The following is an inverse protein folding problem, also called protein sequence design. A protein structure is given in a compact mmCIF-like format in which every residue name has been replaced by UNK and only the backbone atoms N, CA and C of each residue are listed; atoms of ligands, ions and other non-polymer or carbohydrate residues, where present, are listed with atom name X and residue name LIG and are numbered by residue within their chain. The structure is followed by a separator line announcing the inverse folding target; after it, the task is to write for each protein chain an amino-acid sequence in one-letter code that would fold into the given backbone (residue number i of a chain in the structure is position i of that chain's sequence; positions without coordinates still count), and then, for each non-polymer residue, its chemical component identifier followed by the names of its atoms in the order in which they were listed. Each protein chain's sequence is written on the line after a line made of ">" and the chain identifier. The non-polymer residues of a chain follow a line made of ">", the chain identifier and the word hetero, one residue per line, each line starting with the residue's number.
data_IF_718179634489
#
_entry.id   IF_718179634489
#
_cell.length_a   1.000
_cell.length_b   1.000
_cell.length_c   1.000
_cell.angle_alpha   90.00
_cell.angle_beta   90.00
_cell.angle_gamma   90.00
#
_symmetry.space_group_name_H-M   'P 1'
#
loop_
_entity.id
_entity.type
_entity.pdbx_description
1 polymer ?
#
# COMPACT_ATOMS: atom_id res chain seq x y z
N UNK A 1 10.27 -20.27 3.23
CA UNK A 1 8.87 -19.90 3.25
C UNK A 1 8.33 -19.18 2.45
N UNK A 2 7.16 -19.17 2.07
CA UNK A 2 6.06 -18.42 1.29
C UNK A 2 6.07 -17.18 1.50
N UNK A 3 6.28 -15.95 1.36
CA UNK A 3 6.05 -14.79 1.44
C UNK A 3 4.80 -14.49 1.31
N UNK A 4 4.22 -14.21 2.62
CA UNK A 4 2.67 -14.17 2.42
C UNK A 4 2.22 -12.68 2.09
N UNK A 5 1.81 -12.91 0.58
CA UNK A 5 1.42 -11.12 0.34
C UNK A 5 -0.03 -11.15 0.70
N UNK A 6 -0.86 -10.23 1.53
CA UNK A 6 -1.86 -9.71 1.19
C UNK A 6 -1.88 -8.58 -0.22
N UNK A 7 -3.36 -8.84 -0.74
CA UNK A 7 -3.93 -7.87 -1.79
C UNK A 7 -4.85 -7.06 -1.23
N UNK A 8 -5.05 -5.70 -1.63
CA UNK A 8 -5.87 -5.19 -1.16
C UNK A 8 -6.35 -4.11 -2.47
N UNK A 9 -7.29 -3.83 -2.33
CA UNK A 9 -7.90 -2.41 -3.52
C UNK A 9 -9.11 -1.56 -2.70
N UNK A 10 -8.54 -0.59 -3.04
CA UNK A 10 -9.20 0.97 -2.42
C UNK A 10 -9.85 1.57 -3.39
N UNK A 11 -11.33 2.08 -3.08
CA UNK A 11 -11.70 2.46 -4.57
C UNK A 11 -12.29 3.77 -3.32
N UNK A 12 -12.57 5.12 -3.66
CA UNK A 12 -13.20 6.18 -2.87
C UNK A 12 -13.24 7.12 -4.35
N UNK A 13 -15.11 7.95 -5.21
CA UNK A 13 -15.22 8.54 -6.01
C UNK A 13 -14.79 7.87 -6.89
N UNK A 14 -13.60 8.34 -7.80
CA UNK A 14 -13.19 8.30 -8.80
C UNK A 14 -12.14 7.60 -8.78
N UNK A 15 -11.00 7.52 -7.87
CA UNK A 15 -9.87 7.32 -7.29
C UNK A 15 -9.64 5.67 -7.04
N UNK A 16 -8.95 5.24 -7.48
CA UNK A 16 -8.74 3.60 -7.42
C UNK A 16 -7.12 3.36 -6.88
N UNK A 17 -7.00 2.98 -5.53
CA UNK A 17 -5.58 2.27 -5.33
C UNK A 17 -5.38 1.10 -5.35
N UNK A 18 -4.70 0.27 -5.84
CA UNK A 18 -3.94 -1.10 -5.61
C UNK A 18 -2.85 -0.91 -4.49
N UNK A 19 -3.49 -2.04 -3.51
CA UNK A 19 -2.00 -1.89 -2.18
C UNK A 19 -2.25 -3.35 -2.36
N UNK A 20 -0.21 -3.27 -1.82
CA UNK A 20 -0.14 -4.93 -1.01
C UNK A 20 0.76 -4.40 -0.14
N UNK A 21 0.52 -5.28 0.68
CA UNK A 21 0.88 -5.71 2.18
C UNK A 21 1.90 -7.00 2.42
N UNK A 22 2.71 -6.25 2.70
CA UNK A 22 3.96 -7.40 3.03
C UNK A 22 4.27 -7.61 4.65
N UNK A 23 4.91 -8.72 5.21
CA UNK A 23 5.45 -8.49 6.65
C UNK A 23 6.20 -8.20 6.60
N UNK A 24 6.64 -6.80 7.10
CA UNK A 24 7.62 -5.63 7.43
C UNK A 24 7.63 -4.67 8.93
N UNK A 25 8.52 -3.94 8.37
CA UNK A 25 8.89 -2.80 9.47
C UNK A 25 7.33 -1.63 9.78
N UNK A 26 6.43 -1.89 8.55
CA UNK A 26 5.47 -1.17 8.91
C UNK A 26 5.71 0.12 8.08
N UNK A 27 6.76 0.67 7.01
CA UNK A 27 7.14 1.58 5.71
C UNK A 27 5.92 1.20 4.77
N UNK A 28 5.07 2.10 4.41
CA UNK A 28 4.12 2.66 3.85
C UNK A 28 4.56 3.78 2.60
N UNK A 29 4.88 3.06 1.73
CA UNK A 29 5.55 3.88 0.36
C UNK A 29 3.66 3.72 -0.74
N UNK A 30 3.74 5.06 -1.47
CA UNK A 30 2.77 5.83 -2.54
C UNK A 30 3.42 5.87 -3.34
N UNK A 31 3.47 5.20 -4.42
CA UNK A 31 4.22 5.52 -5.82
C UNK A 31 5.36 6.30 -5.37
N UNK A 32 6.27 5.29 -4.75
CA UNK A 32 7.51 5.89 -4.45
C UNK A 32 7.67 6.88 -3.37
N UNK A 33 7.03 7.08 -3.16
CA UNK A 33 6.92 8.56 -1.50
C UNK A 33 6.53 8.02 -0.67
N UNK A 34 6.74 8.79 0.80
CA UNK A 34 6.57 8.16 2.13
C UNK A 34 4.88 8.84 2.38
N UNK A 35 4.18 8.20 2.59
CA UNK A 35 2.63 9.01 3.65
C UNK A 35 2.76 10.55 3.47
N UNK A 36 3.90 10.91 4.55
CA UNK A 36 4.07 12.44 4.70
C UNK A 36 3.95 13.62 3.68
N UNK A 37 4.01 13.21 2.72
CA UNK A 37 4.01 14.32 1.39
C UNK A 37 2.89 14.11 0.62
N UNK A 38 2.07 13.11 1.21
CA UNK A 38 0.81 12.70 0.17
C UNK A 38 -0.32 13.41 0.95
N UNK A 39 -0.52 13.44 2.32
CA UNK A 39 -1.29 14.03 3.22
C UNK A 39 -0.78 15.84 4.13
#
# INVERSE_FOLDING_TARGET
>A
MANVQYYGTGRRKSSVARVRLVAGEGNILVNGRGIRKLF
#
